data_IF_502122025905
#
_entry.id   IF_502122025905
#
_cell.length_a   1.000
_cell.length_b   1.000
_cell.length_c   1.000
_cell.angle_alpha   90.00
_cell.angle_beta   90.00
_cell.angle_gamma   90.00
#
_symmetry.space_group_name_H-M   'P 1'
#
loop_
_entity.id
_entity.type
_entity.pdbx_description
1 polymer ?
#
# COMPACT_ATOMS: atom_id res chain seq x y z
N UNK A 1 -8.38 6.48 -1.33
CA UNK A 1 -7.52 5.97 -2.41
C UNK A 1 -8.24 4.50 -3.06
N UNK A 2 -7.61 4.63 -4.57
CA UNK A 2 -7.90 3.19 -5.77
C UNK A 2 -6.54 2.49 -5.11
N UNK A 3 -6.58 1.84 -4.42
CA UNK A 3 -5.25 0.81 -3.64
C UNK A 3 -5.53 -0.36 -4.65
N UNK A 4 -6.36 -0.85 -4.79
CA UNK A 4 -7.08 -1.88 -5.64
C UNK A 4 -5.70 -2.75 -6.35
N UNK A 5 -5.69 -1.50 -7.38
CA UNK A 5 -4.85 -1.49 -8.95
C UNK A 5 -3.49 -2.01 -8.41
N UNK A 6 -2.82 -1.31 -7.35
CA UNK A 6 -1.46 -1.48 -6.75
C UNK A 6 -1.36 -2.82 -5.86
N UNK A 7 -2.42 -3.61 -5.51
CA UNK A 7 -2.24 -4.72 -4.43
C UNK A 7 -1.69 -5.75 -5.69
N UNK A 8 -2.41 -5.71 -6.99
CA UNK A 8 -2.49 -6.96 -8.20
C UNK A 8 -0.89 -7.04 -8.35
N UNK A 9 -0.10 -6.20 -8.30
CA UNK A 9 1.51 -5.77 -8.71
C UNK A 9 1.75 -6.65 -8.26
N UNK A 10 3.08 -7.77 -8.83
CA UNK A 10 4.46 -8.55 -8.48
C UNK A 10 5.05 -7.60 -7.08
N UNK A 11 5.70 -8.03 -6.19
CA UNK A 11 6.69 -7.30 -5.30
C UNK A 11 7.85 -6.23 -5.94
N UNK A 12 8.16 -7.21 -6.96
CA UNK A 12 9.48 -6.56 -7.61
C UNK A 12 9.09 -5.09 -8.26
N UNK A 13 7.61 -5.15 -9.24
CA UNK A 13 7.29 -4.17 -10.22
C UNK A 13 6.40 -3.21 -9.01
N UNK A 14 6.20 -3.99 -7.83
CA UNK A 14 5.74 -3.00 -6.73
C UNK A 14 6.84 -1.44 -5.79
N UNK A 15 7.73 -2.42 -5.70
CA UNK A 15 8.66 -1.85 -4.83
C UNK A 15 9.43 -0.84 -5.81
N UNK A 16 9.51 -1.44 -6.99
CA UNK A 16 10.11 -0.49 -8.52
C UNK A 16 9.57 1.15 -8.87
N UNK A 17 8.22 0.98 -8.45
CA UNK A 17 7.02 1.81 -8.57
C UNK A 17 7.12 3.28 -7.60
N UNK A 18 7.16 2.64 -6.49
CA UNK A 18 6.45 3.22 -4.62
C UNK A 18 8.24 3.29 -4.62
N UNK A 19 8.61 2.96 -4.25
CA UNK A 19 10.18 2.96 -3.39
C UNK A 19 9.79 2.11 -2.27
N UNK A 20 8.65 1.51 -1.71
CA UNK A 20 8.52 0.96 -0.71
C UNK A 20 8.30 -0.76 -1.02
N UNK A 21 8.49 -1.62 0.25
CA UNK A 21 8.17 -2.85 0.11
C UNK A 21 6.41 -2.38 0.73
N UNK A 22 5.76 -4.15 -0.34
CA UNK A 22 4.28 -4.01 -0.02
C UNK A 22 4.00 -4.06 1.43
N UNK A 23 4.55 -4.82 2.33
CA UNK A 23 4.58 -4.74 3.92
C UNK A 23 4.16 -3.40 4.52
N UNK A 24 5.66 -2.85 4.33
CA UNK A 24 5.45 -1.35 4.72
C UNK A 24 3.89 -0.20 4.19
N UNK A 25 4.01 -0.35 2.46
CA UNK A 25 2.19 0.31 2.29
C UNK A 25 1.49 -0.23 3.02
N UNK A 26 0.94 -1.98 3.49
CA UNK A 26 -0.32 -2.00 3.82
C UNK A 26 0.19 -1.79 4.78
N UNK A 27 0.85 -1.31 6.02
CA UNK A 27 0.80 -1.04 7.52
C UNK A 27 0.11 0.01 7.22
N UNK A 28 0.81 1.04 6.06
CA UNK A 28 0.30 3.15 5.83
C UNK A 28 -1.04 2.38 5.84
N UNK A 29 -1.61 1.79 4.82
CA UNK A 29 -2.93 2.18 4.73
C UNK A 29 -3.87 1.49 5.91
N UNK A 30 -3.33 0.51 6.40
CA UNK A 30 -3.86 -0.13 7.79
C UNK A 30 -4.05 1.17 8.72
N UNK A 31 -2.87 1.93 9.36
CA UNK A 31 -3.16 3.33 10.05
C UNK A 31 -3.79 4.28 9.15
N UNK A 32 -4.07 4.85 8.07
CA UNK A 32 -4.74 6.00 7.57
C UNK A 32 -5.81 5.55 7.47
N UNK A 33 -6.44 3.85 7.56
CA UNK A 33 -7.87 3.35 7.51
C UNK A 33 -8.21 3.73 8.70
N UNK A 34 -7.37 3.09 9.98
CA UNK A 34 -7.80 3.52 11.36
C UNK A 34 -7.99 5.29 11.73
N UNK A 35 -7.31 5.48 10.88
CA UNK A 35 -7.87 7.08 11.54
C UNK A 35 -8.72 8.06 10.66
N UNK A 36 -8.84 7.56 9.54
CA UNK A 36 -10.77 7.56 8.89
C UNK A 36 -11.53 7.30 9.76
N UNK A 37 -11.69 6.24 10.81
CA UNK A 37 -12.97 6.08 11.70
C UNK A 37 -12.36 7.00 12.84
N UNK A 38 -11.80 7.82 12.86
CA UNK A 38 -11.91 9.06 13.66
C UNK A 38 -12.20 10.87 13.99
#
# INVERSE_FOLDING_TARGET
MKCDQIKELKDEKFSRLTGVMKVTFFKMVDILRKADWS
#
